data_IF_011670733139
#
_entry.id   IF_011670733139
#
_cell.length_a   1.000
_cell.length_b   1.000
_cell.length_c   1.000
_cell.angle_alpha   90.00
_cell.angle_beta   90.00
_cell.angle_gamma   90.00
#
_symmetry.space_group_name_H-M   'P 1'
#
loop_
_entity.id
_entity.type
_entity.pdbx_description
1 polymer ?
#
# COMPACT_ATOMS: atom_id res chain seq x y z
N UNK A 1 25.60 1.73 20.45
CA UNK A 1 23.85 1.85 20.74
C UNK A 1 23.77 3.09 21.64
N UNK A 2 22.52 3.12 21.20
CA UNK A 2 21.90 4.59 22.14
C UNK A 2 21.61 4.56 23.46
N UNK A 3 22.28 5.62 24.36
CA UNK A 3 21.58 5.36 25.83
C UNK A 3 19.92 5.41 26.08
N UNK A 4 19.49 4.79 27.28
CA UNK A 4 17.58 4.94 27.40
C UNK A 4 17.59 6.64 27.41
N UNK A 5 18.36 7.61 28.06
CA UNK A 5 18.56 8.95 27.50
C UNK A 5 18.28 9.48 25.93
N UNK A 6 19.19 9.18 25.58
CA UNK A 6 19.37 9.43 23.98
C UNK A 6 18.17 8.58 23.12
N UNK A 7 17.82 7.49 23.98
CA UNK A 7 16.54 7.11 22.78
C UNK A 7 15.11 7.59 23.58
N UNK A 8 14.69 8.27 24.42
CA UNK A 8 13.96 9.09 25.10
C UNK A 8 13.89 10.45 24.48
N UNK A 9 15.40 10.97 24.15
CA UNK A 9 15.09 12.81 23.42
C UNK A 9 14.68 12.22 22.04
N UNK A 10 15.89 11.38 21.50
CA UNK A 10 15.18 11.35 19.92
C UNK A 10 14.19 10.46 20.11
N UNK A 11 12.97 10.05 20.45
CA UNK A 11 11.60 9.69 20.32
C UNK A 11 10.93 10.88 20.45
N UNK A 12 11.04 11.55 22.20
CA UNK A 12 10.42 13.18 21.84
C UNK A 12 10.50 13.96 20.76
N UNK A 13 11.82 14.16 20.60
CA UNK A 13 11.81 15.03 18.76
C UNK A 13 11.04 14.42 17.85
N UNK A 14 11.06 13.51 17.94
CA UNK A 14 10.21 12.78 16.49
C UNK A 14 8.79 13.18 17.12
N UNK A 15 8.42 13.01 17.41
CA UNK A 15 6.62 12.85 18.24
C UNK A 15 6.36 13.94 18.06
N UNK A 16 7.48 15.04 18.67
CA UNK A 16 7.07 16.92 18.84
C UNK A 16 6.99 17.34 17.07
N UNK A 17 7.96 16.68 15.97
CA UNK A 17 8.17 17.32 14.91
C UNK A 17 6.96 16.36 14.12
N UNK A 18 6.70 15.21 14.64
CA UNK A 18 5.25 14.74 13.55
C UNK A 18 3.90 15.43 14.02
N UNK A 19 3.65 16.03 15.13
CA UNK A 19 2.29 17.15 15.33
C UNK A 19 2.84 18.28 14.93
N UNK A 20 3.98 19.09 15.01
CA UNK A 20 3.97 20.31 14.78
C UNK A 20 4.31 20.44 13.04
N UNK A 21 5.00 19.65 12.51
CA UNK A 21 6.12 20.23 11.32
C UNK A 21 7.12 21.22 11.65
N UNK A 22 7.89 21.20 12.76
CA UNK A 22 8.44 22.45 13.34
C UNK A 22 10.18 21.88 14.10
N UNK A 23 10.79 22.44 12.81
CA UNK A 23 12.17 21.72 14.04
C UNK A 23 12.22 22.36 15.67
N UNK A 24 12.72 20.81 16.30
CA UNK A 24 12.11 20.90 17.58
C UNK A 24 13.98 21.55 18.12
N UNK A 25 13.41 22.23 19.24
CA UNK A 25 14.86 22.38 20.31
C UNK A 25 14.63 22.42 21.45
N UNK A 26 16.22 22.17 22.33
CA UNK A 26 16.28 21.52 23.37
C UNK A 26 15.65 22.39 24.28
N UNK A 27 14.99 23.64 24.70
CA UNK A 27 13.99 24.77 25.15
C UNK A 27 12.65 23.56 25.23
N UNK A 28 12.20 23.66 24.32
CA UNK A 28 11.03 23.27 24.20
C UNK A 28 11.13 21.73 24.56
N UNK A 29 11.61 20.97 24.47
CA UNK A 29 11.81 19.78 25.33
C UNK A 29 12.05 19.25 26.57
N UNK A 30 12.04 20.69 27.65
CA UNK A 30 12.84 20.44 29.03
C UNK A 30 10.78 21.27 29.04
N UNK A 31 10.08 21.95 28.33
CA UNK A 31 8.57 22.19 28.75
C UNK A 31 7.59 21.51 28.70
N UNK A 32 7.87 19.86 27.94
CA UNK A 32 6.91 19.28 27.44
C UNK A 32 6.73 18.29 28.66
N UNK A 33 5.49 18.44 28.99
CA UNK A 33 5.03 17.44 30.22
C UNK A 33 5.40 15.65 30.40
N UNK A 34 4.80 15.67 29.06
CA UNK A 34 4.31 14.37 28.87
C UNK A 34 6.29 13.37 28.35
N UNK A 35 7.16 14.16 28.35
CA UNK A 35 8.52 13.19 28.54
C UNK A 35 9.28 13.29 29.95
N UNK A 36 9.39 13.87 30.52
CA UNK A 36 9.50 14.90 32.00
C UNK A 36 11.16 13.99 31.96
N UNK A 37 12.08 14.75 31.18
CA UNK A 37 12.87 14.64 31.07
C UNK A 37 13.84 14.76 31.88
N UNK A 38 13.32 15.86 33.19
CA UNK A 38 14.15 15.93 34.51
C UNK A 38 15.90 16.48 34.50
N UNK A 39 15.81 17.04 32.59
CA UNK A 39 17.49 17.57 32.45
C UNK A 39 17.73 18.79 32.16
N UNK A 40 18.50 19.57 31.72
CA UNK A 40 18.36 20.43 31.41
C UNK A 40 18.77 20.68 30.13
N UNK A 41 18.19 22.21 29.56
CA UNK A 41 18.30 22.17 28.12
C UNK A 41 19.76 22.26 27.85
N UNK A 42 20.51 22.68 28.20
CA UNK A 42 22.20 22.45 28.09
C UNK A 42 22.85 20.67 27.78
N UNK A 43 22.17 20.19 28.72
CA UNK A 43 22.23 18.84 28.39
C UNK A 43 21.23 17.83 27.09
N UNK A 44 20.05 18.39 27.26
CA UNK A 44 19.35 18.32 26.05
C UNK A 44 20.11 18.30 24.75
N UNK A 45 20.65 19.68 24.63
CA UNK A 45 21.58 20.45 23.39
C UNK A 45 22.52 19.31 23.45
N UNK A 46 23.48 18.86 24.18
CA UNK A 46 24.99 18.25 23.69
C UNK A 46 24.25 16.58 23.26
N UNK A 47 23.24 16.02 23.81
CA UNK A 47 22.84 14.72 23.37
C UNK A 47 21.93 15.11 21.80
N UNK A 48 21.57 16.06 21.81
CA UNK A 48 20.87 16.03 20.30
C UNK A 48 22.52 16.44 19.51
N UNK A 49 23.40 17.21 19.73
CA UNK A 49 24.63 16.96 19.23
C UNK A 49 25.19 15.65 18.67
N UNK A 50 25.10 14.92 19.97
CA UNK A 50 25.38 13.40 19.87
C UNK A 50 24.89 12.62 19.12
N UNK A 51 23.47 13.13 18.51
CA UNK A 51 22.29 11.97 17.96
C UNK A 51 22.17 12.96 16.83
N UNK A 52 22.64 13.73 15.93
CA UNK A 52 23.11 14.91 14.76
C UNK A 52 24.50 14.37 14.32
N UNK A 53 25.32 13.93 15.03
CA UNK A 53 26.66 13.20 14.69
C UNK A 53 26.19 11.65 14.47
N UNK A 54 25.79 10.85 15.16
CA UNK A 54 25.17 9.48 15.01
C UNK A 54 24.07 9.51 13.34
N UNK A 55 23.60 10.48 13.04
CA UNK A 55 22.67 10.57 11.59
C UNK A 55 21.57 10.55 11.86
N UNK A 56 21.28 10.56 13.43
CA UNK A 56 19.63 10.43 13.84
C UNK A 56 19.17 11.34 13.46
N UNK A 57 19.49 12.75 13.48
CA UNK A 57 19.06 14.18 13.43
C UNK A 57 19.90 15.07 12.58
N UNK A 58 18.80 15.62 12.38
CA UNK A 58 19.57 16.60 11.27
C UNK A 58 19.59 18.52 11.28
N UNK A 59 19.99 19.41 11.17
CA UNK A 59 20.24 20.32 11.62
C UNK A 59 19.81 21.61 10.29
N UNK A 60 18.97 22.27 10.58
CA UNK A 60 18.19 23.06 10.02
C UNK A 60 18.80 23.89 9.41
N UNK A 61 18.90 24.78 8.53
CA UNK A 61 20.01 26.19 8.41
C UNK A 61 19.48 26.98 8.50
N UNK A 62 18.20 27.50 9.12
CA UNK A 62 17.81 28.65 10.18
C UNK A 62 17.53 28.89 11.48
N UNK A 63 18.10 27.72 12.05
CA UNK A 63 17.22 27.54 13.48
C UNK A 63 18.47 26.70 14.64
N UNK A 64 18.45 26.47 15.68
CA UNK A 64 19.50 25.76 16.55
C UNK A 64 18.36 24.75 16.55
N UNK A 65 17.17 24.18 15.99
CA UNK A 65 15.86 23.46 16.65
C UNK A 65 16.71 21.78 15.25
N UNK A 66 16.65 21.12 15.41
CA UNK A 66 16.58 19.77 15.23
C UNK A 66 15.43 19.11 14.07
N UNK A 67 15.47 18.16 12.73
CA UNK A 67 14.70 17.82 12.40
C UNK A 67 14.85 15.89 12.59
N UNK A 68 14.39 15.21 12.62
CA UNK A 68 14.29 12.96 12.39
C UNK A 68 15.24 13.57 10.62
N UNK A 69 16.42 12.30 10.73
CA UNK A 69 16.51 12.08 9.46
C UNK A 69 15.98 10.63 8.85
N UNK A 70 15.72 9.86 8.19
CA UNK A 70 15.47 8.81 8.11
C UNK A 70 15.73 7.80 9.23
N UNK A 71 16.87 7.88 9.22
CA UNK A 71 17.77 6.65 10.17
C UNK A 71 17.19 6.90 11.74
N UNK A 72 16.74 8.15 11.81
CA UNK A 72 15.56 8.30 13.29
C UNK A 72 14.61 7.99 13.08
N UNK A 73 13.60 7.97 12.27
CA UNK A 73 12.72 7.66 11.96
C UNK A 73 12.42 6.06 11.77
N UNK A 74 13.58 5.54 10.98
CA UNK A 74 13.64 3.85 11.12
C UNK A 74 13.61 3.31 12.58
N UNK A 75 14.43 4.01 13.08
CA UNK A 75 14.62 3.75 14.44
C UNK A 75 13.99 3.78 15.77
N UNK A 76 12.87 5.25 15.53
CA UNK A 76 11.43 4.77 16.21
C UNK A 76 10.83 3.80 15.94
N UNK A 77 10.64 3.69 14.65
CA UNK A 77 9.83 2.32 14.37
C UNK A 77 10.19 0.88 14.20
N UNK A 78 11.62 0.74 14.20
CA UNK A 78 11.70 -0.66 15.09
C UNK A 78 11.84 -0.10 16.59
N UNK A 79 11.60 0.55 17.48
CA UNK A 79 11.56 0.74 18.96
C UNK A 79 9.57 0.28 18.77
N UNK A 80 8.75 0.83 17.94
CA UNK A 80 7.59 0.45 18.06
C UNK A 80 7.42 -1.16 17.86
N UNK A 81 7.82 -1.48 16.63
CA UNK A 81 7.66 -2.83 15.93
C UNK A 81 8.05 -4.14 17.64
N UNK A 82 9.27 -3.23 18.11
CA UNK A 82 9.64 -4.49 19.04
C UNK A 82 9.02 -4.20 21.00
N UNK A 83 8.57 -3.10 20.95
CA UNK A 83 7.89 -2.92 22.03
C UNK A 83 6.32 -3.19 21.99
N UNK A 84 5.83 -4.01 21.97
CA UNK A 84 4.54 -4.99 21.48
C UNK A 84 3.27 -3.98 23.42
N UNK A 85 4.71 -3.79 23.95
CA UNK A 85 3.58 -2.72 24.92
C UNK A 85 3.14 -1.44 24.79
N UNK A 86 3.37 -0.89 24.04
CA UNK A 86 2.98 0.36 23.67
C UNK A 86 1.63 -0.10 23.86
N UNK A 87 0.97 0.88 24.99
CA UNK A 87 -0.35 0.79 25.29
C UNK A 87 -1.43 1.45 24.26
N UNK A 88 -1.95 1.03 23.69
CA UNK A 88 -3.46 1.75 22.74
C UNK A 88 -4.16 2.23 23.56
N UNK A 89 -3.71 2.96 24.76
CA UNK A 89 -4.72 3.87 25.60
C UNK A 89 -5.00 5.26 24.56
N UNK A 90 -4.79 5.64 23.83
CA UNK A 90 -5.39 6.61 23.47
C UNK A 90 -6.31 6.43 21.87
N UNK A 91 -6.54 5.32 21.38
CA UNK A 91 -7.05 4.63 20.51
C UNK A 91 -8.19 3.99 20.42
N UNK A 92 -8.76 4.02 21.95
CA UNK A 92 -10.03 3.08 21.94
C UNK A 92 -11.49 3.19 21.03
N UNK A 93 -11.43 4.56 20.94
CA UNK A 93 -12.53 4.75 20.31
C UNK A 93 -12.42 4.75 19.10
N UNK A 94 -11.27 4.77 18.11
CA UNK A 94 -10.85 4.72 16.77
C UNK A 94 -11.13 2.98 16.70
N UNK A 95 -10.74 2.16 17.38
CA UNK A 95 -10.77 0.82 17.53
C UNK A 95 -12.35 0.34 17.61
N UNK A 96 -13.21 0.91 18.05
CA UNK A 96 -14.64 0.94 18.59
C UNK A 96 -14.95 0.87 17.44
N UNK A 97 -14.78 2.15 16.69
CA UNK A 97 -15.28 2.59 15.38
C UNK A 97 -14.96 1.54 14.12
N UNK A 98 -13.85 0.95 14.36
CA UNK A 98 -13.55 -0.27 13.23
C UNK A 98 -14.25 -1.49 13.56
N UNK A 99 -14.89 -1.77 14.72
CA UNK A 99 -15.73 -2.68 15.31
C UNK A 99 -17.26 -2.57 14.80
N UNK A 100 -17.63 -1.38 15.06
CA UNK A 100 -18.78 -1.01 14.68
C UNK A 100 -18.92 -1.40 13.18
N UNK A 101 -17.94 -1.01 11.92
CA UNK A 101 -17.77 -1.45 11.12
C UNK A 101 -17.86 -3.11 11.16
N UNK A 102 -17.15 -3.62 11.36
CA UNK A 102 -17.09 -4.93 11.12
C UNK A 102 -18.00 -6.09 11.49
N UNK A 103 -18.84 -5.56 12.60
CA UNK A 103 -19.81 -6.28 13.41
C UNK A 103 -21.02 -5.69 12.25
N UNK A 104 -21.29 -5.40 11.24
CA UNK A 104 -22.44 -4.35 10.51
C UNK A 104 -22.56 -6.03 9.22
N UNK A 105 -23.23 -6.79 10.14
CA UNK A 105 -23.86 -7.92 9.51
C UNK A 105 -24.58 -8.22 7.97
N UNK A 106 -25.16 -6.64 7.36
CA UNK A 106 -25.22 -6.84 5.91
C UNK A 106 -23.81 -6.49 4.80
N UNK A 107 -22.70 -6.40 5.16
CA UNK A 107 -21.52 -6.00 4.23
C UNK A 107 -20.74 -7.03 4.18
N UNK A 108 -21.09 -7.11 2.72
CA UNK A 108 -19.79 -8.28 2.33
C UNK A 108 -18.26 -7.77 3.18
N UNK A 109 -17.44 -9.15 3.06
CA UNK A 109 -16.41 -8.71 3.61
C UNK A 109 -15.31 -7.66 3.12
N UNK A 110 -15.32 -7.22 1.67
CA UNK A 110 -14.93 -6.87 1.20
C UNK A 110 -15.31 -5.54 1.37
N UNK A 111 -16.64 -5.11 1.22
CA UNK A 111 -17.09 -4.19 1.85
C UNK A 111 -16.63 -3.31 3.44
N UNK A 112 -16.67 -4.21 3.90
CA UNK A 112 -16.16 -4.27 5.60
C UNK A 112 -14.64 -3.61 5.69
N UNK A 113 -14.08 -4.40 4.50
CA UNK A 113 -12.17 -4.30 4.68
C UNK A 113 -12.49 -2.62 3.96
N UNK A 114 -13.36 -1.84 2.82
CA UNK A 114 -13.05 -0.80 2.27
C UNK A 114 -13.79 0.17 3.21
N UNK A 115 -14.77 -0.12 3.45
CA UNK A 115 -15.14 0.58 5.28
C UNK A 115 -13.94 0.75 6.20
N UNK A 116 -13.02 -0.03 6.22
CA UNK A 116 -12.48 0.05 7.37
C UNK A 116 -11.09 0.98 6.64
N UNK A 117 -10.83 0.63 5.96
CA UNK A 117 -9.93 1.59 5.08
C UNK A 117 -10.06 2.87 4.75
N UNK A 118 -11.28 3.18 4.19
CA UNK A 118 -11.89 4.57 4.41
C UNK A 118 -11.75 5.54 6.01
N UNK A 119 -12.42 4.52 6.65
CA UNK A 119 -11.63 5.04 8.30
C UNK A 119 -10.90 5.35 8.34
N UNK A 120 -9.62 5.19 8.01
CA UNK A 120 -7.98 4.76 8.23
C UNK A 120 -7.66 5.87 7.77
N UNK A 121 -7.70 6.55 6.04
CA UNK A 121 -7.77 7.39 5.59
C UNK A 121 -8.45 8.83 6.21
N UNK A 122 -9.48 8.37 6.45
CA UNK A 122 -10.10 10.24 7.74
C UNK A 122 -9.68 9.79 8.92
N UNK A 123 -9.39 9.21 9.64
CA UNK A 123 -8.96 9.29 10.94
C UNK A 123 -7.03 9.76 10.70
N UNK A 124 -6.63 9.43 10.05
CA UNK A 124 -5.14 9.44 9.69
C UNK A 124 -4.88 10.61 8.80
N UNK A 125 -5.14 10.99 7.70
CA UNK A 125 -5.57 11.88 6.72
C UNK A 125 -4.58 11.47 5.97
N UNK A 126 -3.91 10.08 6.13
CA UNK A 126 -3.08 9.59 4.89
C UNK A 126 -4.15 8.98 3.70
N UNK A 127 -3.39 8.45 3.00
CA UNK A 127 -3.84 7.75 2.06
C UNK A 127 -3.48 6.18 2.18
N UNK A 128 -4.80 5.39 2.33
CA UNK A 128 -4.57 4.19 2.48
C UNK A 128 -5.27 2.84 1.36
N UNK A 129 -4.82 1.56 1.20
CA UNK A 129 -4.74 1.22 0.56
C UNK A 129 -5.35 -0.35 1.03
N UNK A 130 -6.27 -1.18 0.15
CA UNK A 130 -6.60 -2.21 0.75
C UNK A 130 -6.28 -3.06 -0.89
N UNK A 131 -5.14 -4.60 -0.44
CA UNK A 131 -4.98 -5.46 -1.52
C UNK A 131 -6.02 -6.66 -1.28
N UNK A 132 -6.56 -7.28 -2.02
CA UNK A 132 -6.90 -8.59 -1.58
C UNK A 132 -5.75 -9.21 -2.02
N UNK A 133 -6.19 -11.30 -1.59
CA UNK A 133 -5.25 -12.15 -1.94
C UNK A 133 -4.72 -12.49 -3.25
N UNK A 134 -6.08 -12.46 -4.27
CA UNK A 134 -6.29 -12.70 -5.68
C UNK A 134 -5.41 -11.95 -6.47
N UNK A 135 -4.76 -10.59 -6.36
CA UNK A 135 -4.24 -9.82 -7.25
C UNK A 135 -3.22 -10.08 -7.41
N UNK A 136 -2.05 -10.46 -6.25
CA UNK A 136 -0.64 -10.95 -6.63
C UNK A 136 -0.26 -11.95 -7.08
N UNK A 137 -0.67 -12.96 -6.66
CA UNK A 137 -0.30 -14.47 -6.75
C UNK A 137 -1.51 -15.32 -7.36
N UNK A 138 -2.69 -15.15 -7.55
CA UNK A 138 -3.52 -15.94 -8.11
C UNK A 138 -3.01 -16.41 -9.52
N UNK A 139 -2.98 -17.74 -10.19
CA UNK A 139 -2.74 -17.98 -11.42
C UNK A 139 -4.16 -18.50 -11.78
N UNK A 140 -3.90 -18.11 -13.03
CA UNK A 140 -4.97 -18.23 -14.25
C UNK A 140 -5.33 -19.96 -14.72
N UNK A 141 -6.39 -20.57 -14.08
CA UNK A 141 -7.13 -21.67 -14.44
C UNK A 141 -7.83 -21.71 -15.63
N UNK A 142 -8.58 -20.71 -16.17
CA UNK A 142 -9.09 -20.82 -17.07
C UNK A 142 -10.06 -19.10 -17.61
N UNK A 143 -9.85 -19.25 -19.32
CA UNK A 143 -10.51 -17.96 -19.69
C UNK A 143 -11.63 -18.14 -20.18
N UNK A 144 -12.80 -17.97 -20.64
CA UNK A 144 -14.06 -18.16 -20.82
C UNK A 144 -14.57 -16.89 -21.70
N UNK A 145 -15.01 -16.98 -23.08
CA UNK A 145 -15.43 -15.63 -23.73
C UNK A 145 -16.74 -16.33 -24.27
N UNK A 146 -17.64 -15.06 -23.33
CA UNK A 146 -19.20 -15.20 -23.60
C UNK A 146 -19.63 -14.08 -24.47
N UNK A 147 -20.51 -14.46 -25.48
CA UNK A 147 -20.75 -13.04 -26.45
C UNK A 147 -21.86 -13.06 -25.87
N UNK A 148 -22.04 -11.58 -26.28
CA UNK A 148 -23.61 -10.99 -25.45
C UNK A 148 -24.47 -10.91 -27.25
N UNK A 149 -25.10 -9.72 -26.91
CA UNK A 149 -26.04 -9.29 -28.17
C UNK A 149 -25.24 -8.13 -29.01
N UNK A 150 -24.71 -7.93 -29.93
CA UNK A 150 -24.38 -7.17 -30.71
C UNK A 150 -22.82 -7.27 -30.64
N UNK A 151 -22.29 -6.39 -30.29
CA UNK A 151 -20.67 -6.54 -30.60
C UNK A 151 -20.14 -6.39 -28.95
N UNK A 152 -20.94 -6.92 -28.06
CA UNK A 152 -20.69 -6.67 -26.57
C UNK A 152 -20.07 -8.33 -26.18
N UNK A 153 -19.34 -8.71 -25.41
CA UNK A 153 -19.38 -9.69 -25.10
C UNK A 153 -18.46 -9.73 -23.56
N UNK A 154 -18.38 -10.72 -22.87
CA UNK A 154 -17.96 -10.88 -21.17
C UNK A 154 -16.97 -11.34 -21.57
N UNK A 155 -15.63 -11.06 -20.84
CA UNK A 155 -14.59 -12.50 -20.79
C UNK A 155 -14.48 -13.00 -19.03
N UNK A 156 -14.59 -14.03 -18.83
CA UNK A 156 -14.38 -14.32 -17.39
C UNK A 156 -13.35 -15.23 -17.04
N UNK A 157 -12.37 -14.69 -16.49
CA UNK A 157 -10.97 -15.31 -15.79
C UNK A 157 -11.26 -16.21 -14.15
N UNK A 158 -11.10 -17.50 -14.46
CA UNK A 158 -11.19 -18.33 -13.37
C UNK A 158 -9.55 -18.44 -12.77
N UNK A 159 -9.20 -18.28 -11.15
CA UNK A 159 -8.34 -17.96 -10.80
C UNK A 159 -8.31 -19.84 -9.96
N UNK A 160 -6.99 -20.24 -9.57
CA UNK A 160 -6.52 -21.42 -8.84
C UNK A 160 -7.27 -20.88 -7.51
N UNK A 161 -7.38 -20.15 -7.05
CA UNK A 161 -8.43 -19.56 -5.72
C UNK A 161 -9.98 -19.59 -5.72
N UNK A 162 -10.30 -19.99 -6.53
CA UNK A 162 -11.78 -20.15 -7.26
C UNK A 162 -11.95 -19.38 -7.70
N UNK A 163 -11.23 -17.82 -7.78
CA UNK A 163 -12.60 -16.47 -7.90
C UNK A 163 -12.57 -15.98 -9.47
N UNK A 164 -13.65 -15.68 -9.47
CA UNK A 164 -14.21 -15.81 -10.93
C UNK A 164 -14.41 -14.32 -10.94
N UNK A 165 -13.54 -13.72 -12.01
CA UNK A 165 -13.44 -12.32 -12.58
C UNK A 165 -14.43 -12.13 -13.64
N UNK A 166 -14.86 -11.15 -13.94
CA UNK A 166 -15.62 -10.38 -15.16
C UNK A 166 -15.48 -9.45 -15.78
N UNK A 167 -15.20 -9.10 -17.36
CA UNK A 167 -14.92 -7.93 -17.78
C UNK A 167 -16.00 -7.77 -18.83
N UNK A 168 -17.02 -6.82 -18.89
CA UNK A 168 -17.52 -6.28 -20.37
C UNK A 168 -16.62 -6.21 -21.62
N UNK A 169 -16.57 -6.69 -22.08
CA UNK A 169 -15.54 -5.67 -23.86
C UNK A 169 -16.85 -5.51 -25.02
N UNK A 170 -16.41 -4.83 -25.61
CA UNK A 170 -16.60 -4.32 -27.21
C UNK A 170 -15.65 -5.22 -27.74
N UNK A 171 -15.82 -5.88 -29.37
CA UNK A 171 -15.04 -6.69 -30.11
C UNK A 171 -15.72 -5.34 -31.28
N UNK A 172 -14.41 -5.36 -31.73
CA UNK A 172 -14.41 -4.48 -33.17
C UNK A 172 -15.27 -4.86 -33.88
N UNK A 173 -15.99 -4.39 -35.01
CA UNK A 173 -16.72 -4.92 -36.01
C UNK A 173 -16.08 -5.82 -37.08
N UNK A 174 -14.74 -5.57 -37.07
CA UNK A 174 -14.34 -6.22 -37.97
C UNK A 174 -13.54 -7.24 -37.19
N UNK A 175 -13.78 -7.77 -36.30
CA UNK A 175 -13.20 -9.14 -35.75
C UNK A 175 -14.50 -9.81 -35.36
N UNK A 176 -14.39 -11.04 -35.73
CA UNK A 176 -15.77 -12.30 -35.59
C UNK A 176 -15.34 -12.76 -33.91
N UNK A 177 -16.70 -13.17 -33.37
CA UNK A 177 -16.75 -14.11 -32.58
C UNK A 177 -15.76 -15.71 -32.50
N UNK A 178 -15.73 -15.94 -33.82
CA UNK A 178 -15.03 -17.24 -33.90
C UNK A 178 -13.49 -17.29 -33.71
N UNK A 179 -13.11 -15.55 -34.41
CA UNK A 179 -11.53 -15.63 -34.12
C UNK A 179 -11.12 -15.07 -33.03
N UNK A 180 -12.52 -14.14 -31.80
CA UNK A 180 -11.97 -14.09 -30.79
C UNK A 180 -11.96 -15.54 -29.81
N UNK A 181 -12.80 -16.38 -29.90
CA UNK A 181 -12.69 -17.82 -29.30
C UNK A 181 -11.35 -18.47 -29.55
N UNK A 182 -10.89 -18.47 -31.05
CA UNK A 182 -9.79 -19.36 -31.35
C UNK A 182 -8.37 -17.68 -30.13
N UNK A 183 -8.55 -17.08 -29.91
CA UNK A 183 -7.23 -16.54 -29.48
C UNK A 183 -7.84 -16.89 -27.62
N UNK A 184 -9.17 -17.17 -27.28
CA UNK A 184 -9.07 -17.33 -26.09
C UNK A 184 -8.70 -18.98 -25.79
N UNK A 185 -8.72 -19.50 -26.53
CA UNK A 185 -8.49 -21.10 -26.82
C UNK A 185 -6.81 -20.93 -26.65
N UNK A 186 -5.97 -20.15 -27.47
CA UNK A 186 -4.79 -19.98 -27.47
C UNK A 186 -4.40 -19.20 -25.82
N UNK A 187 -5.13 -18.17 -25.53
CA UNK A 187 -4.69 -17.61 -24.19
C UNK A 187 -4.58 -18.70 -23.36
N UNK A 188 -5.84 -19.67 -23.16
CA UNK A 188 -5.71 -20.51 -22.23
C UNK A 188 -4.83 -21.44 -22.26
N UNK A 189 -4.10 -21.97 -23.22
CA UNK A 189 -2.64 -23.10 -23.34
C UNK A 189 -1.84 -22.32 -22.64
N UNK A 190 -1.42 -21.23 -22.96
CA UNK A 190 -0.33 -20.84 -22.36
C UNK A 190 -0.17 -20.17 -21.13
N UNK A 191 -1.28 -19.21 -21.17
CA UNK A 191 -1.51 -18.95 -19.31
C UNK A 191 -1.74 -19.82 -18.35
N UNK A 192 -2.59 -21.25 -18.88
CA UNK A 192 -2.43 -21.98 -17.79
C UNK A 192 -1.50 -21.81 -16.74
N UNK A 193 -1.75 -21.95 -15.20
CA UNK A 193 -0.83 -21.80 -14.22
C UNK A 193 0.02 -20.69 -14.56
N UNK A 194 -0.01 -20.01 -14.81
CA UNK A 194 0.62 -18.35 -15.09
C UNK A 194 0.05 -17.59 -14.13
N UNK A 195 0.61 -16.88 -13.70
CA UNK A 195 0.48 -15.63 -12.29
C UNK A 195 0.32 -14.55 -13.38
N UNK A 196 -0.88 -14.38 -12.45
CA UNK A 196 -1.88 -12.60 -13.38
C UNK A 196 -0.79 -11.67 -13.66
N UNK A 197 0.70 -11.62 -12.38
CA UNK A 197 1.89 -10.60 -12.83
C UNK A 197 2.74 -10.77 -14.24
N UNK A 198 2.88 -11.74 -14.34
CA UNK A 198 3.82 -12.58 -15.46
C UNK A 198 3.07 -12.56 -17.03
N UNK A 199 1.62 -12.15 -16.91
CA UNK A 199 0.77 -12.46 -18.07
C UNK A 199 1.00 -11.95 -19.55
N UNK A 200 1.94 -10.87 -19.25
CA UNK A 200 2.27 -9.91 -20.42
C UNK A 200 3.82 -10.50 -20.73
N UNK A 201 4.30 -10.87 -19.66
CA UNK A 201 5.77 -11.60 -20.54
C UNK A 201 5.69 -12.80 -21.03
N UNK A 202 4.43 -13.54 -20.63
CA UNK A 202 4.33 -15.07 -20.66
C UNK A 202 3.75 -14.60 -22.34
N UNK A 203 2.72 -13.64 -22.46
CA UNK A 203 2.21 -13.93 -23.62
C UNK A 203 4.09 -13.06 -25.00
N UNK A 204 4.31 -12.47 -24.32
CA UNK A 204 5.31 -11.88 -25.43
C UNK A 204 6.33 -12.83 -25.54
N UNK A 205 6.55 -13.60 -24.55
CA UNK A 205 7.44 -14.70 -24.93
C UNK A 205 6.76 -16.15 -25.76
N UNK A 206 5.20 -16.26 -25.55
CA UNK A 206 5.31 -17.46 -26.52
C UNK A 206 4.92 -17.02 -28.05
N UNK A 207 4.69 -15.73 -28.63
CA UNK A 207 5.25 -14.99 -29.54
C UNK A 207 5.59 -15.96 -30.83
N UNK A 208 6.36 -16.86 -30.31
CA UNK A 208 7.51 -17.90 -31.11
C UNK A 208 6.58 -19.11 -31.98
N UNK A 209 6.01 -19.60 -31.31
CA UNK A 209 4.87 -20.44 -31.86
C UNK A 209 3.73 -20.26 -32.70
N UNK A 210 3.73 -19.85 -34.23
CA UNK A 210 3.46 -19.17 -35.22
C UNK A 210 2.50 -20.04 -35.70
N UNK A 211 1.19 -19.65 -35.29
CA UNK A 211 0.11 -20.62 -36.19
C UNK A 211 -0.89 -19.54 -35.95
N UNK A 212 -1.28 -19.03 -35.11
CA UNK A 212 -2.40 -18.37 -35.16
C UNK A 212 -2.67 -16.73 -35.48
N UNK A 213 -1.32 -15.97 -35.44
CA UNK A 213 -0.65 -14.88 -36.70
C UNK A 213 -1.15 -14.53 -37.76
N UNK A 214 -1.08 -16.13 -38.83
CA UNK A 214 -1.02 -15.98 -39.89
C UNK A 214 -3.05 -15.60 -40.40
N UNK A 215 -3.52 -16.42 -39.58
CA UNK A 215 -5.01 -16.45 -39.51
C UNK A 215 -5.88 -15.80 -39.08
N UNK A 216 -5.33 -14.45 -38.32
CA UNK A 216 -5.87 -13.82 -37.38
C UNK A 216 -5.68 -12.22 -37.70
N UNK A 217 -6.26 -11.73 -38.94
CA UNK A 217 -6.60 -10.04 -39.17
C UNK A 217 -6.59 -9.41 -38.09
N UNK A 218 -5.65 -8.13 -37.36
CA UNK A 218 -5.74 -7.89 -36.50
C UNK A 218 -5.34 -8.57 -34.90
N UNK A 219 -4.37 -9.71 -35.09
CA UNK A 219 -3.78 -10.36 -33.94
C UNK A 219 -3.38 -9.42 -32.97
N UNK A 220 -2.59 -9.01 -33.35
CA UNK A 220 -1.64 -7.55 -31.89
C UNK A 220 -2.60 -6.89 -31.65
N UNK A 221 -3.70 -6.15 -32.04
CA UNK A 221 -4.53 -5.58 -31.38
C UNK A 221 -5.63 -6.05 -30.35
N UNK A 222 -6.01 -7.31 -31.02
CA UNK A 222 -6.83 -8.11 -30.07
C UNK A 222 -6.19 -8.57 -28.51
N UNK A 223 -4.64 -9.28 -28.69
CA UNK A 223 -3.98 -9.52 -27.66
C UNK A 223 -3.73 -8.46 -26.56
N UNK A 224 -3.18 -7.44 -27.67
CA UNK A 224 -2.83 -5.78 -26.13
C UNK A 224 -4.24 -5.68 -25.69
N UNK A 225 -5.54 -6.01 -26.54
CA UNK A 225 -6.87 -5.90 -25.62
C UNK A 225 -7.21 -6.79 -24.51
N UNK A 226 -6.67 -7.82 -24.92
CA UNK A 226 -7.19 -9.12 -23.99
C UNK A 226 -5.97 -8.53 -22.85
N UNK A 227 -4.69 -8.38 -23.17
CA UNK A 227 -3.04 -8.71 -22.12
C UNK A 227 -3.98 -6.94 -21.36
N UNK A 228 -4.56 -6.05 -22.15
CA UNK A 228 -5.18 -4.72 -21.05
C UNK A 228 -6.29 -5.21 -20.20
N UNK A 229 -7.33 -5.80 -20.49
CA UNK A 229 -8.54 -6.39 -19.73
C UNK A 229 -7.88 -7.57 -18.87
N UNK A 230 -7.04 -8.51 -19.37
CA UNK A 230 -6.88 -9.23 -17.42
C UNK A 230 -6.17 -8.40 -16.68
N UNK A 231 -5.31 -7.90 -17.34
CA UNK A 231 -4.64 -6.80 -16.29
C UNK A 231 -5.27 -5.93 -15.69
N UNK A 232 -6.33 -5.49 -16.39
CA UNK A 232 -7.43 -4.51 -15.49
C UNK A 232 -7.83 -5.62 -14.57
N UNK A 233 -8.62 -6.46 -14.92
CA UNK A 233 -9.15 -7.65 -13.55
C UNK A 233 -8.67 -7.96 -12.59
N UNK A 234 -7.66 -8.31 -12.65
CA UNK A 234 -6.30 -8.17 -11.46
C UNK A 234 -6.20 -6.96 -10.30
N UNK A 235 -6.54 -5.79 -11.11
CA UNK A 235 -6.32 -4.25 -10.59
C UNK A 235 -7.47 -4.07 -9.37
N UNK A 236 -9.12 -4.69 -9.88
CA UNK A 236 -10.14 -4.71 -9.20
C UNK A 236 -10.25 -4.91 -7.72
N UNK A 237 -9.13 -6.04 -7.67
CA UNK A 237 -8.73 -6.41 -6.13
C UNK A 237 -7.78 -5.22 -5.34
N UNK A 238 -7.60 -3.93 -5.93
CA UNK A 238 -6.94 -2.97 -4.88
C UNK A 238 -7.83 -1.73 -4.85
N UNK A 239 -7.98 -1.96 -3.43
CA UNK A 239 -8.93 -0.47 -2.79
C UNK A 239 -7.55 0.53 -2.45
N UNK A 240 -8.18 1.79 -2.48
CA UNK A 240 -7.61 2.91 -2.02
C UNK A 240 -8.69 4.02 -1.89
N UNK A 241 -8.34 4.71 -0.47
CA UNK A 241 -9.12 5.69 0.24
C UNK A 241 -8.37 7.14 0.34
N UNK A 242 -8.37 7.88 0.39
CA UNK A 242 -7.63 9.34 1.02
C UNK A 242 -6.93 9.80 -0.31
N UNK A 243 -6.79 9.20 -1.41
CA UNK A 243 -6.04 9.59 -2.35
C UNK A 243 -5.66 11.77 -2.52
N UNK A 244 -6.53 12.06 -2.03
CA UNK A 244 -6.50 13.06 -2.02
C UNK A 244 -6.00 13.75 -0.55
N UNK A 245 -5.65 12.97 0.09
CA UNK A 245 -5.14 13.31 1.68
C UNK A 245 -3.24 13.86 1.42
N UNK A 246 -2.98 13.30 0.26
CA UNK A 246 -1.44 14.02 -0.17
C UNK A 246 -1.28 14.93 -0.71
N UNK A 247 -2.30 16.03 -0.86
CA UNK A 247 -2.17 17.42 -1.20
C UNK A 247 -2.36 18.07 0.04
N UNK A 248 -2.82 17.75 1.24
CA UNK A 248 -2.96 18.11 2.74
C UNK A 248 -1.80 18.28 3.34
N UNK A 249 -0.58 17.16 2.75
CA UNK A 249 0.83 17.27 3.61
C UNK A 249 1.67 18.44 3.28
N UNK A 250 1.84 18.61 3.93
CA UNK A 250 3.15 20.29 4.16
C UNK A 250 4.20 19.81 3.08
N UNK A 251 4.85 18.73 3.40
CA UNK A 251 5.75 18.22 2.48
C UNK A 251 5.54 18.48 0.43
N UNK A 252 4.72 18.15 0.77
CA UNK A 252 3.85 17.77 -0.92
C UNK A 252 3.66 18.95 -1.99
N UNK A 253 4.53 19.90 -1.46
CA UNK A 253 3.96 21.27 -2.52
C UNK A 253 4.47 21.50 -3.56
N UNK A 254 4.99 20.63 -4.43
CA UNK A 254 5.31 20.31 -5.92
C UNK A 254 4.39 19.37 -6.39
N UNK A 255 4.08 20.60 -7.15
CA UNK A 255 2.28 19.71 -7.78
C UNK A 255 2.89 18.82 -9.07
N UNK A 256 3.65 19.01 -9.72
CA UNK A 256 4.59 17.81 -10.40
C UNK A 256 4.73 16.39 -9.66
N UNK A 257 5.33 16.49 -8.60
CA UNK A 257 5.58 15.72 -7.75
C UNK A 257 4.46 14.72 -7.33
N UNK A 258 3.35 15.57 -6.71
CA UNK A 258 2.01 14.95 -6.69
C UNK A 258 1.57 14.20 -7.87
N UNK A 259 1.52 15.12 -8.61
CA UNK A 259 0.93 14.28 -10.09
C UNK A 259 1.59 12.72 -10.40
N UNK A 260 3.18 13.05 -10.14
CA UNK A 260 3.94 11.46 -10.24
C UNK A 260 3.39 10.89 -9.39
N UNK A 261 3.16 11.09 -8.02
CA UNK A 261 3.02 10.11 -6.92
C UNK A 261 1.69 9.53 -6.89
N UNK A 262 0.67 10.13 -7.42
CA UNK A 262 -0.84 10.02 -7.77
C UNK A 262 -0.78 8.82 -9.13
N UNK A 263 -0.19 9.21 -10.08
CA UNK A 263 0.18 8.42 -11.02
C UNK A 263 0.50 6.90 -11.29
N UNK A 264 1.94 7.41 -9.74
CA UNK A 264 2.43 5.59 -9.87
C UNK A 264 1.36 5.03 -8.67
N UNK A 265 1.17 5.58 -7.68
CA UNK A 265 0.04 4.96 -6.57
C UNK A 265 -1.33 4.69 -7.70
N UNK A 266 -1.47 5.10 -8.91
CA UNK A 266 -2.78 4.10 -10.11
C UNK A 266 -1.64 2.86 -10.74
N UNK A 267 -0.56 2.97 -10.87
CA UNK A 267 -0.33 1.79 -11.91
C UNK A 267 0.42 0.82 -10.79
N UNK A 268 0.67 -0.77 -12.15
CA UNK A 268 1.17 -1.79 -11.05
C UNK A 268 2.29 -1.81 -10.55
N UNK A 269 3.17 -1.42 -11.04
CA UNK A 269 4.05 -1.15 -10.08
C UNK A 269 4.48 -0.51 -8.75
N UNK A 270 3.23 0.03 -8.53
CA UNK A 270 2.92 0.51 -7.58
C UNK A 270 2.28 -0.52 -6.08
N UNK A 271 1.01 -1.11 -7.31
CA UNK A 271 0.75 -2.86 -6.16
C UNK A 271 2.14 -3.88 -5.75
N UNK A 272 3.36 -3.69 -6.84
CA UNK A 272 4.41 -4.58 -6.78
C UNK A 272 5.19 -4.25 -5.33
N UNK A 273 4.76 -2.59 -5.28
CA UNK A 273 5.85 -1.77 -3.99
C UNK A 273 5.22 -1.98 -2.61
N UNK A 274 3.97 -1.91 -3.06
CA UNK A 274 3.35 -2.22 -1.46
C UNK A 274 3.24 -4.32 -1.42
N UNK A 275 3.37 -4.77 -2.59
CA UNK A 275 3.43 -6.16 -1.99
C UNK A 275 4.48 -7.03 -1.10
N UNK A 276 4.57 -6.70 -0.13
CA UNK A 276 6.04 -7.46 0.45
C UNK A 276 5.73 -8.72 0.23
N UNK A 277 7.08 -9.51 -0.03
CA UNK A 277 7.12 -11.26 0.14
C UNK A 277 6.83 -11.54 1.50
N UNK A 278 7.09 -11.13 2.67
CA UNK A 278 6.98 -11.60 3.35
C UNK A 278 5.58 -11.36 4.98
N UNK A 279 4.88 -12.35 5.37
CA UNK A 279 3.90 -12.60 5.86
C UNK A 279 4.00 -11.57 7.06
N UNK A 280 4.42 -10.56 7.44
CA UNK A 280 5.03 -9.56 8.35
C UNK A 280 4.89 -8.25 8.17
N UNK A 281 4.65 -7.33 9.19
CA UNK A 281 4.41 -6.10 9.34
C UNK A 281 5.51 -5.41 8.67
N UNK A 282 5.17 -4.58 7.64
CA UNK A 282 6.38 -3.88 7.06
C UNK A 282 6.21 -2.52 6.99
N UNK A 283 7.76 -1.65 7.09
CA UNK A 283 7.30 0.02 7.11
C UNK A 283 8.50 0.32 6.25
N UNK A 284 8.38 0.71 5.26
CA UNK A 284 9.32 1.14 4.27
C UNK A 284 9.26 3.08 4.35
N UNK A 285 10.47 3.41 4.71
CA UNK A 285 10.89 5.15 4.80
C UNK A 285 11.39 5.71 4.45
N UNK A 286 11.17 6.64 2.91
CA UNK A 286 12.07 7.60 2.07
C UNK A 286 12.91 6.50 1.34
N UNK A 287 14.34 6.55 1.18
CA UNK A 287 15.09 5.34 0.33
C UNK A 287 14.88 4.50 0.44
N UNK A 288 13.97 3.80 1.36
CA UNK A 288 14.24 2.10 1.18
C UNK A 288 12.66 2.12 0.29
N UNK A 289 11.89 2.85 0.11
CA UNK A 289 10.99 2.67 -1.12
C UNK A 289 11.73 2.25 -1.96
N UNK A 290 11.22 1.10 -3.05
CA UNK A 290 11.80 0.57 -4.38
C UNK A 290 11.48 1.78 -5.81
N UNK A 291 10.26 2.24 -5.35
CA UNK A 291 9.82 3.52 -6.18
C UNK A 291 10.61 4.85 -6.16
N UNK A 292 11.34 5.39 -6.73
CA UNK A 292 12.25 6.61 -6.82
C UNK A 292 11.18 8.15 -6.31
N UNK A 293 9.92 8.08 -6.94
CA UNK A 293 9.17 8.91 -6.46
C UNK A 293 8.53 8.74 -5.16
N UNK A 294 8.36 7.65 -4.38
CA UNK A 294 8.07 7.55 -3.17
C UNK A 294 9.29 7.86 -2.20
N UNK A 295 10.51 8.29 -2.84
CA UNK A 295 11.35 8.33 -1.57
C UNK A 295 11.46 9.81 -0.51
N UNK A 296 10.37 10.84 -0.57
CA UNK A 296 9.28 11.38 0.36
C UNK A 296 8.73 10.54 1.37
N UNK A 297 8.08 9.39 0.90
CA UNK A 297 7.37 9.14 1.58
C UNK A 297 7.38 8.05 2.65
N UNK A 298 6.35 7.15 3.62
CA UNK A 298 6.31 6.34 4.22
C UNK A 298 5.49 5.32 3.64
N UNK A 299 5.67 3.33 4.13
CA UNK A 299 4.68 3.06 3.79
C UNK A 299 4.61 2.11 4.51
N UNK A 300 3.19 2.27 5.43
CA UNK A 300 2.99 0.86 6.26
C UNK A 300 2.34 -0.12 6.00
N UNK A 301 2.75 -1.48 6.10
CA UNK A 301 1.96 -2.46 5.55
C UNK A 301 1.53 -3.51 6.12
N UNK A 302 0.35 -4.05 6.52
CA UNK A 302 0.31 -5.17 7.44
C UNK A 302 -0.64 -6.55 6.42
N UNK A 303 -0.21 -7.49 6.61
CA UNK A 303 -1.33 -9.09 5.82
C UNK A 303 -1.85 -8.92 6.48
N UNK A 304 -3.38 -9.50 6.31
CA UNK A 304 -4.50 -10.20 6.44
C UNK A 304 -4.27 -11.37 6.05
N UNK A 305 -5.16 -12.35 7.02
CA UNK A 305 -5.59 -14.18 6.54
C UNK A 305 -7.25 -13.78 6.95
N UNK A 306 -7.27 -14.60 5.68
CA UNK A 306 -8.85 -14.97 5.46
C UNK A 306 -9.07 -16.13 5.55
N UNK A 307 -9.87 -16.74 6.05
CA UNK A 307 -10.22 -18.32 6.89
C UNK A 307 -10.33 -19.55 5.95
N UNK A 308 -10.00 -18.83 4.58
CA UNK A 308 -10.17 -19.85 3.25
C UNK A 308 -8.40 -19.87 3.00
N UNK A 309 -6.99 -19.42 3.76
CA UNK A 309 -5.94 -19.38 3.97
C UNK A 309 -5.56 -18.25 2.65
N UNK A 310 -6.52 -17.46 2.33
CA UNK A 310 -5.60 -16.15 1.56
C UNK A 310 -5.13 -15.49 2.24
N UNK A 311 -4.05 -14.73 2.10
CA UNK A 311 -3.57 -13.45 2.24
C UNK A 311 -3.55 -11.97 1.70
N UNK A 312 -4.73 -11.12 2.09
CA UNK A 312 -4.19 -9.92 1.21
C UNK A 312 -3.65 -9.46 2.19
N UNK A 313 -3.23 -7.69 2.12
CA UNK A 313 -2.40 -6.25 2.72
C UNK A 313 -3.41 -5.10 2.75
N UNK A 314 -2.92 -4.26 4.23
CA UNK A 314 -3.64 -3.68 4.16
C UNK A 314 -2.44 -2.35 4.17
N UNK A 315 -2.47 -1.34 4.21
CA UNK A 315 -1.35 -0.61 3.70
C UNK A 315 -1.76 0.81 4.00
N UNK A 316 -0.97 1.97 4.61
CA UNK A 316 -1.17 3.18 3.88
C UNK A 316 -0.16 3.88 4.05
N UNK A 317 0.19 5.40 3.60
CA UNK A 317 0.95 6.00 2.62
C UNK A 317 1.09 6.81 3.06
N UNK A 318 1.93 8.30 3.56
CA UNK A 318 1.86 8.98 3.74
C UNK A 318 3.19 10.12 3.57
N UNK A 319 3.52 10.72 4.51
CA UNK A 319 5.14 11.55 4.49
C UNK A 319 5.85 10.89 5.47
N UNK A 320 7.14 10.53 5.73
CA UNK A 320 7.79 10.21 6.63
C UNK A 320 7.35 10.96 7.71
N UNK A 321 7.51 11.88 7.84
CA UNK A 321 6.51 11.99 9.80
C UNK A 321 5.43 11.08 9.98
N UNK A 322 4.92 10.45 9.98
CA UNK A 322 3.61 9.55 10.16
C UNK A 322 3.45 9.43 11.60
N UNK A 323 2.21 9.57 12.11
CA UNK A 323 2.04 8.75 13.50
C UNK A 323 1.91 7.10 13.68
N UNK A 324 3.16 7.03 13.34
CA UNK A 324 3.61 4.70 13.03
C UNK A 324 2.73 4.59 14.56
N UNK A 325 3.26 5.35 15.81
CA UNK A 325 1.99 4.56 16.96
C UNK A 325 0.76 4.45 17.06
N UNK A 326 0.22 4.96 16.29
CA UNK A 326 -1.63 5.52 16.01
C UNK A 326 -1.66 3.97 14.91
N UNK A 327 -0.93 4.64 13.63
CA UNK A 327 -1.13 3.77 12.64
C UNK A 327 -0.90 2.39 12.33
N UNK A 328 0.24 1.69 13.32
CA UNK A 328 0.82 0.77 13.00
C UNK A 328 -0.49 -0.40 13.74
N UNK A 329 -0.65 -0.09 15.38
CA UNK A 329 -1.42 -0.80 16.06
C UNK A 329 -2.82 -0.68 15.02
N UNK A 330 -3.52 0.43 14.56
CA UNK A 330 -4.70 0.62 14.21
C UNK A 330 -4.42 -0.49 12.75
N UNK A 331 -3.80 -0.64 12.06
CA UNK A 331 -3.47 -2.17 10.48
C UNK A 331 -3.73 -3.25 11.69
N UNK A 332 -2.77 -3.04 12.81
CA UNK A 332 -2.83 -4.23 13.10
C UNK A 332 -4.12 -5.31 13.18
N UNK A 333 -5.03 -3.87 14.10
CA UNK A 333 -6.21 -4.65 14.88
C UNK A 333 -7.08 -4.65 13.79
N UNK A 334 -7.23 -4.03 12.19
CA UNK A 334 -8.15 -4.00 11.50
C UNK A 334 -7.57 -5.94 11.15
N UNK A 335 -5.97 -5.86 10.57
CA UNK A 335 -5.97 -6.78 9.87
C UNK A 335 -6.12 -8.25 10.85
N UNK A 336 -6.22 -8.12 12.29
CA UNK A 336 -6.47 -9.32 13.01
C UNK A 336 -8.16 -9.22 13.50
N UNK A 337 -8.93 -8.37 12.82
CA UNK A 337 -10.52 -8.69 13.30
C UNK A 337 -10.95 -9.24 11.93
N UNK A 338 -10.70 -9.00 10.24
CA UNK A 338 -11.00 -9.04 9.17
C UNK A 338 -11.15 -10.65 9.31
N UNK A 339 -10.43 -11.04 9.97
CA UNK A 339 -10.76 -12.54 10.00
C UNK A 339 -12.10 -13.18 10.91
N UNK A 340 -12.54 -12.63 11.36
CA UNK A 340 -14.04 -12.11 12.26
C UNK A 340 -15.74 -12.19 10.74
N UNK A 341 -14.66 -11.84 10.04
CA UNK A 341 -15.85 -11.38 9.13
C UNK A 341 -16.30 -12.94 8.31
N UNK A 342 -17.11 -13.51 8.96
CA UNK A 342 -17.57 -14.71 8.31
C UNK A 342 -18.65 -15.18 7.82
#
# INVERSE_FOLDING_TARGET
MLTDRQKTILTAIIEQFVRTNEPVGSKLLTELPEFMLGISSATIRNEMAYLEEQGYLLKTHTSSGRVPSEEGYRFYVNEILNNKSIKSVDYEDSFSLVDEILERNLLSREQAIHESMALVADLTHYTSVAMGSSGVNARIRKLQFVPLYGKYAVILMVTDKGNVESKKIIIPDMISNDEVEKVIIYLNKILYDCPISDIYERIRNSNEEIGIRDYIAYYDELIAAFVRTLTNMAKDDVFMSGKNNIFSQPEFKDTEKIKEILTTIEDEDFVKAVSFSDNSIQVRIGNENELSVMKDCSVVSVPYELDNGEVGRIAVIGPMRMEYQKIIPLLEYIAKNIKKLT
#
